data_IF_861089117650
#
_entry.id   IF_861089117650
#
_cell.length_a   1.000
_cell.length_b   1.000
_cell.length_c   1.000
_cell.angle_alpha   90.00
_cell.angle_beta   90.00
_cell.angle_gamma   90.00
#
_symmetry.space_group_name_H-M   'P 1'
#
loop_
_entity.id
_entity.type
_entity.pdbx_description
1 polymer ?
#
# COMPACT_ATOMS: atom_id res chain seq x y z
N UNK A 1 9.17 -14.43 -22.56
CA UNK A 1 9.22 -12.89 -22.27
C UNK A 1 7.52 -12.97 -21.62
N UNK A 2 7.75 -11.79 -20.28
CA UNK A 2 7.33 -11.50 -19.32
C UNK A 2 6.80 -10.13 -19.34
N UNK A 3 5.06 -9.45 -19.43
CA UNK A 3 5.21 -8.05 -19.18
C UNK A 3 4.49 -7.91 -17.75
N UNK A 4 5.16 -7.03 -16.93
CA UNK A 4 4.28 -6.58 -15.94
C UNK A 4 3.39 -5.00 -15.96
N UNK A 5 2.09 -5.28 -15.47
CA UNK A 5 1.56 -3.61 -15.62
C UNK A 5 1.27 -3.32 -13.91
N UNK A 6 1.68 -2.40 -13.45
CA UNK A 6 0.74 -1.61 -12.49
C UNK A 6 -0.08 -0.63 -12.76
N UNK A 7 -1.51 -1.02 -13.00
CA UNK A 7 -2.52 0.06 -13.92
C UNK A 7 -2.63 1.19 -12.14
N UNK A 8 -2.65 2.37 -12.75
CA UNK A 8 -2.50 3.66 -11.59
C UNK A 8 -4.04 3.45 -11.30
N UNK A 9 -4.15 3.65 -9.90
CA UNK A 9 -5.18 3.22 -9.12
C UNK A 9 -6.28 4.64 -8.95
N UNK A 10 -5.94 5.80 -9.47
CA UNK A 10 -6.51 7.01 -8.84
C UNK A 10 -8.07 6.84 -9.16
N UNK A 11 -8.64 6.17 -10.03
CA UNK A 11 -9.72 6.57 -10.37
C UNK A 11 -10.46 4.93 -9.81
N UNK A 12 -10.02 4.00 -9.58
CA UNK A 12 -10.18 2.69 -9.07
C UNK A 12 -9.92 2.23 -6.97
N UNK A 13 -9.15 3.16 -6.66
CA UNK A 13 -8.91 3.29 -5.25
C UNK A 13 -10.25 4.00 -4.43
N UNK A 14 -10.67 3.11 -3.18
CA UNK A 14 -11.61 3.50 -2.48
C UNK A 14 -11.70 5.14 -1.72
N UNK A 15 -10.45 5.62 -2.23
CA UNK A 15 -10.02 6.57 -1.77
C UNK A 15 -10.62 7.62 -2.74
N UNK A 16 -10.82 7.40 -4.24
CA UNK A 16 -11.00 8.29 -5.23
C UNK A 16 -11.72 8.96 -5.13
N UNK A 17 -11.66 10.63 -5.17
CA UNK A 17 -13.14 11.53 -5.07
C UNK A 17 -14.11 10.93 -6.16
N UNK A 18 -13.21 11.01 -7.61
CA UNK A 18 -14.01 10.88 -8.84
C UNK A 18 -13.69 9.51 -9.27
N UNK A 19 -14.70 8.06 -8.82
CA UNK A 19 -13.88 6.73 -9.41
C UNK A 19 -14.71 6.85 -11.09
N UNK A 20 -13.64 6.14 -12.04
CA UNK A 20 -13.77 6.17 -12.79
C UNK A 20 -14.09 4.69 -13.56
N UNK A 21 -14.34 3.53 -14.70
CA UNK A 21 -14.20 2.45 -15.41
C UNK A 21 -12.53 2.58 -15.19
N UNK A 22 -11.92 1.38 -15.39
CA UNK A 22 -10.77 0.91 -15.85
C UNK A 22 -10.60 0.83 -17.63
N UNK A 23 -11.22 1.66 -18.02
CA UNK A 23 -11.08 1.64 -19.65
C UNK A 23 -11.66 3.08 -19.73
N UNK A 24 -12.24 3.89 -18.96
CA UNK A 24 -12.05 5.47 -19.21
C UNK A 24 -10.87 6.38 -19.98
N UNK A 25 -10.48 6.04 -21.14
CA UNK A 25 -9.40 7.18 -21.08
C UNK A 25 -9.38 8.59 -20.48
N UNK A 26 -10.50 8.94 -20.65
CA UNK A 26 -10.76 10.45 -19.56
C UNK A 26 -9.82 10.33 -18.01
N UNK A 27 -10.10 8.93 -17.62
CA UNK A 27 -9.27 8.95 -16.11
C UNK A 27 -7.92 8.00 -16.14
N UNK A 28 -6.94 8.15 -15.27
CA UNK A 28 -5.78 8.06 -15.33
C UNK A 28 -5.59 6.43 -15.36
N UNK A 29 -6.61 5.82 -14.19
CA UNK A 29 -6.79 4.82 -14.34
C UNK A 29 -7.01 4.00 -15.55
N UNK A 30 -7.87 4.60 -16.44
CA UNK A 30 -8.39 4.14 -18.05
C UNK A 30 -7.04 4.20 -18.57
N UNK A 31 -7.17 5.50 -18.93
CA UNK A 31 -5.61 5.93 -19.86
C UNK A 31 -4.69 4.95 -19.93
N UNK A 32 -4.16 4.53 -18.32
CA UNK A 32 -3.02 3.84 -18.35
C UNK A 32 -3.12 2.38 -18.48
N UNK A 33 -4.20 2.01 -18.22
CA UNK A 33 -4.36 0.31 -18.75
C UNK A 33 -4.61 0.21 -20.83
N UNK A 34 -5.70 1.27 -21.20
CA UNK A 34 -5.93 1.27 -22.35
C UNK A 34 -4.58 0.95 -23.57
N UNK A 35 -4.32 2.41 -22.64
CA UNK A 35 -2.73 2.42 -23.74
C UNK A 35 -2.03 1.02 -23.74
N UNK A 36 -1.61 0.42 -22.46
CA UNK A 36 -1.62 -0.97 -22.48
C UNK A 36 -1.66 -2.67 -23.56
N UNK A 37 -2.94 -2.30 -23.25
CA UNK A 37 -4.09 -3.07 -24.60
C UNK A 37 -3.66 -2.43 -25.77
N UNK A 38 -3.45 -0.84 -26.19
CA UNK A 38 -3.26 -0.84 -27.57
C UNK A 38 -1.49 -1.19 -27.96
N UNK A 39 -0.67 -0.78 -26.94
CA UNK A 39 0.16 -1.23 -27.52
C UNK A 39 0.54 -3.17 -27.62
N UNK A 40 -0.35 -4.05 -26.98
CA UNK A 40 0.05 -5.60 -26.79
C UNK A 40 -1.14 -6.36 -28.29
N UNK A 41 -2.08 -5.03 -28.25
CA UNK A 41 -2.77 -4.76 -29.62
C UNK A 41 -1.23 -4.75 -31.25
N UNK A 42 -0.97 -3.97 -31.09
CA UNK A 42 0.29 -3.50 -32.30
C UNK A 42 1.03 -4.70 -32.61
N UNK A 43 1.85 -5.48 -31.22
CA UNK A 43 2.76 -6.81 -31.24
C UNK A 43 1.97 -7.83 -32.16
N UNK A 44 2.75 -8.42 -33.07
CA UNK A 44 2.25 -9.30 -34.01
C UNK A 44 2.24 -10.53 -32.70
N UNK A 45 1.83 -11.64 -32.99
CA UNK A 45 1.19 -12.82 -32.33
C UNK A 45 2.71 -13.47 -31.69
N UNK A 46 3.73 -13.66 -32.30
CA UNK A 46 4.72 -14.38 -31.98
C UNK A 46 5.68 -13.27 -31.10
N UNK A 47 5.59 -11.61 -31.69
CA UNK A 47 5.92 -10.79 -30.44
C UNK A 47 4.88 -10.67 -29.24
N UNK A 48 4.03 -11.12 -28.35
CA UNK A 48 3.58 -11.08 -27.37
C UNK A 48 4.54 -11.54 -26.26
N UNK A 49 4.15 -10.92 -25.30
CA UNK A 49 4.37 -11.48 -24.07
C UNK A 49 3.80 -12.83 -24.11
N UNK A 50 4.77 -14.00 -23.45
CA UNK A 50 4.06 -15.02 -22.55
C UNK A 50 2.96 -15.17 -21.79
N UNK A 51 3.63 -14.08 -20.75
CA UNK A 51 2.97 -13.90 -19.36
C UNK A 51 2.90 -12.75 -19.09
N UNK A 52 1.75 -12.41 -18.82
CA UNK A 52 1.43 -10.40 -18.19
C UNK A 52 0.98 -10.76 -16.58
N UNK A 53 1.71 -10.21 -16.21
CA UNK A 53 1.45 -9.79 -14.13
C UNK A 53 0.73 -8.55 -14.32
N UNK A 54 -0.78 -8.13 -13.99
CA UNK A 54 -0.98 -7.19 -13.52
C UNK A 54 -0.98 -7.10 -12.49
N UNK A 55 -1.15 -5.78 -11.28
CA UNK A 55 -1.30 -4.97 -10.44
C UNK A 55 -2.30 -4.36 -10.26
N UNK A 56 -2.91 -4.14 -9.52
CA UNK A 56 -3.54 -2.70 -8.64
C UNK A 56 -4.39 -2.79 -7.66
N UNK A 57 -4.63 -1.56 -6.64
CA UNK A 57 -5.52 -1.71 -5.17
C UNK A 57 -6.05 -2.71 -5.04
N UNK A 58 -6.77 -3.73 -4.14
CA UNK A 58 -7.52 -4.81 -3.92
C UNK A 58 -9.54 -4.27 -4.38
N UNK A 59 -9.82 -2.97 -4.41
CA UNK A 59 -10.63 -2.17 -4.77
C UNK A 59 -10.79 -2.54 -6.33
N UNK A 60 -9.72 -3.04 -7.21
CA UNK A 60 -10.45 -3.41 -8.35
C UNK A 60 -11.08 -4.79 -8.74
N UNK A 61 -10.90 -5.88 -7.21
CA UNK A 61 -11.89 -6.86 -7.55
C UNK A 61 -12.86 -6.90 -7.03
N UNK A 62 -13.46 -5.71 -6.79
CA UNK A 62 -14.66 -5.65 -6.38
C UNK A 62 -16.30 -5.12 -7.24
N UNK A 63 -17.31 -5.37 -7.18
CA UNK A 63 -18.24 -4.45 -7.65
C UNK A 63 -18.12 -2.82 -7.17
N UNK A 64 -17.65 -2.17 -8.11
CA UNK A 64 -17.55 -0.92 -7.56
C UNK A 64 -18.96 -0.01 -7.90
N UNK A 65 -19.99 0.39 -6.99
CA UNK A 65 -21.36 0.99 -7.15
C UNK A 65 -21.58 2.05 -7.77
N UNK A 66 -20.20 3.06 -7.79
CA UNK A 66 -20.25 4.34 -8.69
C UNK A 66 -20.48 4.32 -9.93
N UNK A 67 -19.54 3.33 -10.53
CA UNK A 67 -19.24 2.95 -12.13
C UNK A 67 -19.99 1.89 -12.70
N UNK A 68 -20.75 0.83 -11.72
CA UNK A 68 -21.30 -0.47 -11.66
C UNK A 68 -20.56 -1.55 -12.40
N UNK A 69 -19.12 -1.24 -11.75
CA UNK A 69 -17.87 -2.72 -12.62
C UNK A 69 -17.26 -3.26 -11.86
N UNK A 70 -16.75 -4.16 -11.81
CA UNK A 70 -15.65 -5.48 -11.45
C UNK A 70 -14.59 -5.15 -12.54
N UNK A 71 -13.45 -4.34 -11.83
CA UNK A 71 -12.52 -3.92 -12.68
C UNK A 71 -11.84 -5.08 -13.18
N UNK A 72 -11.36 -6.28 -12.14
CA UNK A 72 -11.21 -7.54 -12.87
C UNK A 72 -11.46 -8.08 -13.62
N UNK A 73 -12.79 -8.22 -13.86
CA UNK A 73 -13.61 -8.88 -14.87
C UNK A 73 -13.58 -7.86 -16.39
N UNK A 74 -13.26 -6.46 -16.31
CA UNK A 74 -13.12 -5.75 -17.61
C UNK A 74 -12.00 -5.95 -18.18
N UNK A 75 -10.94 -6.24 -16.47
CA UNK A 75 -9.24 -6.20 -17.31
C UNK A 75 -9.20 -7.69 -18.33
N UNK A 76 -9.70 -8.44 -17.66
CA UNK A 76 -9.47 -10.00 -18.18
C UNK A 76 -10.37 -10.10 -19.43
N UNK A 77 -11.07 -9.19 -19.59
CA UNK A 77 -11.95 -9.21 -20.77
C UNK A 77 -11.13 -8.45 -21.71
N UNK A 78 -10.60 -7.38 -21.85
CA UNK A 78 -9.81 -6.86 -22.53
C UNK A 78 -8.48 -7.51 -22.68
N UNK A 79 -8.24 -8.13 -21.63
CA UNK A 79 -7.04 -9.39 -21.91
C UNK A 79 -7.19 -10.97 -22.82
N UNK A 80 -8.02 -11.24 -22.61
CA UNK A 80 -8.97 -12.51 -23.48
C UNK A 80 -9.25 -12.17 -24.74
N UNK A 81 -9.94 -11.09 -25.76
CA UNK A 81 -9.58 -10.23 -26.44
C UNK A 81 -8.02 -10.47 -27.39
N UNK A 82 -7.66 -10.44 -26.82
CA UNK A 82 -5.82 -10.81 -27.11
C UNK A 82 -5.51 -11.62 -27.50
N UNK A 83 -5.89 -12.68 -26.37
CA UNK A 83 -5.80 -14.35 -26.76
C UNK A 83 -4.58 -14.68 -25.47
N UNK A 84 -5.38 -13.85 -23.94
CA UNK A 84 -4.43 -14.10 -22.70
C UNK A 84 -5.41 -14.65 -21.80
N UNK A 85 -5.46 -16.01 -21.44
CA UNK A 85 -6.54 -16.00 -20.00
C UNK A 85 -5.38 -16.00 -18.52
N UNK A 86 -6.24 -15.80 -17.42
CA UNK A 86 -5.53 -15.55 -16.12
C UNK A 86 -6.31 -15.74 -15.12
N UNK A 87 -5.87 -15.87 -13.71
CA UNK A 87 -6.85 -15.90 -12.72
C UNK A 87 -5.87 -14.51 -11.83
N UNK A 88 -7.16 -14.33 -10.92
CA UNK A 88 -6.41 -13.28 -9.74
C UNK A 88 -6.50 -13.61 -8.40
N UNK A 89 -5.76 -13.25 -7.68
CA UNK A 89 -5.92 -13.49 -6.17
C UNK A 89 -5.75 -11.86 -5.81
N UNK A 90 -6.53 -11.85 -4.59
CA UNK A 90 -5.91 -10.64 -3.75
C UNK A 90 -5.16 -10.97 -2.71
N UNK A 91 -4.36 -10.40 -2.47
CA UNK A 91 -2.96 -10.88 -1.52
C UNK A 91 -2.92 -9.58 -0.55
N UNK A 92 -1.81 -9.64 0.51
CA UNK A 92 -1.84 -8.82 1.60
C UNK A 92 -0.23 -9.25 1.96
N UNK A 93 0.55 -8.58 1.40
CA UNK A 93 1.65 -8.19 1.94
C UNK A 93 2.49 -8.80 3.15
N UNK A 94 1.36 -8.54 4.26
CA UNK A 94 1.65 -9.36 5.75
C UNK A 94 2.14 -10.71 5.93
N UNK A 95 1.45 -11.19 4.41
CA UNK A 95 1.14 -12.63 4.31
C UNK A 95 2.59 -13.44 3.75
N UNK A 96 3.41 -12.21 3.09
CA UNK A 96 5.00 -13.06 2.28
C UNK A 96 6.12 -12.08 2.96
N UNK A 97 6.36 -12.12 4.68
CA UNK A 97 7.52 -11.28 5.27
C UNK A 97 7.49 -10.05 5.39
N UNK A 98 6.61 -9.14 4.68
CA UNK A 98 6.81 -8.17 5.29
C UNK A 98 5.92 -7.12 6.08
N UNK A 99 6.55 -6.42 6.41
CA UNK A 99 6.34 -5.75 8.03
C UNK A 99 4.71 -4.61 7.31
N UNK A 100 4.23 -4.56 6.34
CA UNK A 100 3.15 -3.37 6.67
C UNK A 100 2.20 -4.28 5.89
N UNK A 101 1.18 -4.11 6.22
CA UNK A 101 -0.30 -4.50 5.64
C UNK A 101 -1.08 -3.76 4.31
N UNK A 102 -0.85 -4.32 3.22
CA UNK A 102 -0.69 -3.57 1.84
C UNK A 102 -1.95 -5.09 1.37
N UNK A 103 -3.11 -4.64 0.93
CA UNK A 103 -3.81 -5.73 0.15
C UNK A 103 -3.76 -5.58 -1.40
N UNK A 104 -3.22 -5.87 -1.95
CA UNK A 104 -3.47 -5.60 -3.45
C UNK A 104 -4.23 -7.23 -4.32
N UNK A 105 -4.58 -6.42 -5.31
CA UNK A 105 -5.31 -7.63 -6.84
C UNK A 105 -4.31 -7.87 -7.58
N UNK A 106 -3.83 -8.92 -7.79
CA UNK A 106 -2.96 -9.22 -8.62
C UNK A 106 -3.16 -10.34 -9.82
N UNK A 107 -3.41 -9.76 -10.91
CA UNK A 107 -3.56 -11.14 -12.02
C UNK A 107 -2.46 -11.70 -12.31
N UNK A 108 -2.38 -13.06 -13.27
CA UNK A 108 -1.60 -13.85 -13.98
C UNK A 108 -2.17 -14.42 -15.10
N UNK A 109 -1.60 -14.27 -16.32
CA UNK A 109 -2.37 -14.62 -17.56
C UNK A 109 -1.28 -14.82 -18.27
N UNK A 110 -1.31 -16.06 -18.81
CA UNK A 110 -0.56 -16.29 -20.34
C UNK A 110 -1.34 -16.56 -21.81
N UNK A 111 -0.18 -16.09 -22.54
CA UNK A 111 -0.87 -16.20 -24.15
C UNK A 111 -1.87 -17.74 -24.64
N UNK A 112 -2.74 -17.50 -24.66
CA UNK A 112 -2.72 -19.38 -25.21
C UNK A 112 -2.18 -19.95 -26.26
N UNK A 113 -1.60 -19.17 -26.99
CA UNK A 113 -1.20 -19.52 -28.27
C UNK A 113 0.41 -20.26 -28.07
N UNK A 114 0.73 -19.70 -26.69
CA UNK A 114 2.52 -20.32 -26.43
C UNK A 114 2.50 -21.06 -24.45
N UNK A 115 1.36 -20.59 -24.18
CA UNK A 115 1.41 -21.24 -22.80
C UNK A 115 -0.09 -21.76 -22.40
N UNK A 116 0.16 -23.03 -21.27
CA UNK A 116 -0.96 -23.86 -20.97
C UNK A 116 -1.35 -22.90 -20.12
N UNK A 117 -2.63 -23.25 -19.49
CA UNK A 117 -3.60 -22.63 -18.66
C UNK A 117 -3.21 -22.93 -17.08
N UNK A 118 -2.22 -24.38 -17.27
CA UNK A 118 -1.54 -25.07 -16.03
C UNK A 118 -0.42 -24.36 -15.52
N UNK A 119 0.35 -23.68 -16.35
CA UNK A 119 1.08 -22.86 -15.98
C UNK A 119 0.79 -21.64 -14.86
N UNK A 120 -0.14 -20.73 -15.37
CA UNK A 120 -0.82 -19.92 -14.86
C UNK A 120 -1.55 -20.45 -13.06
N UNK A 121 -1.55 -21.75 -13.25
CA UNK A 121 -2.03 -22.51 -11.85
C UNK A 121 -1.10 -23.07 -10.74
N UNK A 122 0.19 -23.35 -11.84
CA UNK A 122 1.27 -23.67 -11.01
C UNK A 122 2.20 -22.39 -10.21
N UNK A 123 2.02 -21.13 -10.89
CA UNK A 123 2.81 -20.19 -10.59
C UNK A 123 2.20 -19.65 -9.15
N UNK A 124 0.68 -20.09 -9.20
CA UNK A 124 0.29 -19.13 -8.06
C UNK A 124 -0.12 -20.50 -6.76
N UNK A 125 0.34 -21.70 -7.16
CA UNK A 125 0.61 -22.54 -5.94
C UNK A 125 1.69 -22.05 -5.17
N UNK A 126 2.29 -21.89 -6.43
CA UNK A 126 4.19 -21.34 -5.38
C UNK A 126 4.10 -20.39 -4.94
N UNK A 127 3.16 -19.45 -4.89
CA UNK A 127 3.17 -17.98 -4.30
C UNK A 127 2.07 -18.71 -3.29
N UNK A 128 1.37 -19.49 -3.13
CA UNK A 128 0.59 -19.86 -1.73
C UNK A 128 1.61 -20.30 -1.02
N UNK A 129 2.43 -21.17 -0.90
CA UNK A 129 3.65 -21.98 -0.60
C UNK A 129 4.32 -20.69 -0.07
N UNK A 130 4.99 -19.45 -0.15
CA UNK A 130 5.26 -18.76 -0.02
C UNK A 130 4.97 -18.00 1.36
N UNK A 131 3.46 -18.21 1.55
CA UNK A 131 2.28 -17.29 2.56
C UNK A 131 2.82 -18.08 3.49
N UNK A 132 3.24 -16.74 4.68
CA UNK A 132 4.04 -16.74 5.70
C UNK A 132 2.90 -15.88 6.90
N UNK A 133 2.55 -17.12 8.37
CA UNK A 133 1.74 -16.49 9.11
C UNK A 133 2.57 -15.33 9.52
N UNK A 134 1.95 -14.21 9.50
CA UNK A 134 2.76 -12.88 10.04
C UNK A 134 2.44 -13.48 12.09
N UNK A 135 3.78 -13.53 13.06
CA UNK A 135 3.71 -13.63 14.20
C UNK A 135 3.46 -12.34 15.14
N UNK A 136 2.14 -12.14 15.52
CA UNK A 136 1.69 -10.79 16.19
C UNK A 136 3.21 -10.23 16.80
N UNK A 137 3.22 -8.76 17.19
CA UNK A 137 4.54 -8.29 17.74
C UNK A 137 4.61 -8.57 18.87
N UNK A 138 3.43 -8.65 19.80
CA UNK A 138 3.81 -8.71 21.38
C UNK A 138 4.30 -10.27 21.33
N UNK A 139 3.78 -11.50 20.34
CA UNK A 139 4.64 -12.42 20.58
C UNK A 139 6.28 -12.44 20.18
N UNK A 140 6.60 -11.69 19.34
CA UNK A 140 7.58 -11.24 18.93
C UNK A 140 8.71 -10.53 19.93
N UNK A 141 7.86 -10.15 20.43
CA UNK A 141 8.40 -8.95 21.88
C UNK A 141 8.69 -9.73 23.01
N UNK A 142 7.76 -10.84 23.28
CA UNK A 142 7.56 -12.16 24.07
C UNK A 142 9.20 -12.89 24.14
N UNK A 143 9.08 -13.15 22.89
CA UNK A 143 9.96 -14.26 22.85
C UNK A 143 11.55 -13.15 22.98
N UNK A 144 11.79 -11.95 22.70
CA UNK A 144 12.99 -11.63 22.63
C UNK A 144 13.15 -10.67 24.21
N UNK A 145 12.04 -11.39 25.15
CA UNK A 145 12.18 -10.65 26.46
C UNK A 145 11.79 -9.16 26.16
N UNK A 146 11.47 -8.41 25.19
CA UNK A 146 11.18 -7.02 25.38
C UNK A 146 9.83 -6.13 25.87
N UNK A 147 8.69 -7.69 25.71
CA UNK A 147 6.90 -7.59 26.56
C UNK A 147 7.31 -8.76 27.87
N UNK A 148 6.38 -8.37 28.84
CA UNK A 148 6.02 -9.23 29.52
C UNK A 148 4.57 -9.24 29.12
N UNK A 149 4.00 -10.95 29.14
CA UNK A 149 2.64 -10.63 28.48
C UNK A 149 1.57 -9.98 29.86
N UNK A 150 0.54 -9.32 28.77
CA UNK A 150 -0.39 -8.64 29.41
C UNK A 150 -0.94 -7.60 28.70
N UNK A 151 -2.14 -8.61 28.40
CA UNK A 151 -3.86 -8.23 28.11
C UNK A 151 -4.24 -7.51 26.67
N UNK A 152 -4.46 -8.04 25.60
CA UNK A 152 -5.18 -7.94 24.90
C UNK A 152 -6.52 -6.86 25.20
N UNK A 153 -6.11 -6.05 24.27
CA UNK A 153 -7.45 -4.76 24.07
C UNK A 153 -8.37 -5.47 23.17
N UNK A 154 -9.51 -5.84 23.47
CA UNK A 154 -10.25 -5.98 21.99
C UNK A 154 -11.02 -4.28 21.22
N UNK A 155 -10.45 -4.56 19.91
CA UNK A 155 -10.85 -3.32 19.30
C UNK A 155 -12.66 -3.57 18.39
N UNK A 156 -13.37 -2.54 19.26
CA UNK A 156 -14.52 -1.82 18.86
C UNK A 156 -14.61 -0.87 17.78
N UNK A 157 -15.20 -1.45 16.24
CA UNK A 157 -15.18 -0.49 15.14
C UNK A 157 -16.58 0.12 15.62
N UNK A 158 -16.50 1.82 15.46
CA UNK A 158 -17.43 2.38 14.95
C UNK A 158 -17.36 3.70 14.23
N UNK A 159 -18.83 3.94 13.50
CA UNK A 159 -18.90 4.90 12.02
C UNK A 159 -18.63 6.58 12.31
N UNK A 160 -18.50 7.29 11.75
CA UNK A 160 -17.80 8.19 11.21
C UNK A 160 -19.37 9.34 11.34
N UNK A 161 -19.44 10.16 12.62
CA UNK A 161 -20.66 11.13 12.95
C UNK A 161 -19.88 12.52 12.70
N UNK A 162 -19.98 13.86 11.84
CA UNK A 162 -18.65 14.53 12.00
C UNK A 162 -19.30 15.44 13.09
N UNK A 163 -17.81 16.20 13.67
CA UNK A 163 -18.04 16.65 14.68
C UNK A 163 -17.57 15.75 16.18
N UNK A 164 -17.65 14.44 16.23
CA UNK A 164 -17.57 13.91 17.16
C UNK A 164 -15.84 13.94 17.80
N UNK A 165 -15.07 14.08 16.57
CA UNK A 165 -13.37 13.76 16.49
C UNK A 165 -12.98 15.41 17.63
N UNK A 166 -13.83 16.24 17.21
CA UNK A 166 -13.64 17.72 18.05
C UNK A 166 -13.46 17.75 19.61
N UNK A 167 -14.92 16.95 19.84
CA UNK A 167 -14.81 16.25 21.37
C UNK A 167 -13.71 15.38 21.77
N UNK A 168 -13.29 14.34 21.31
CA UNK A 168 -12.70 13.17 21.34
C UNK A 168 -10.94 13.59 21.18
N UNK A 169 -10.65 14.88 20.40
CA UNK A 169 -9.43 15.64 20.34
C UNK A 169 -9.52 16.83 21.85
N UNK A 170 -10.06 17.59 22.20
CA UNK A 170 -10.22 18.34 23.34
C UNK A 170 -10.19 17.14 24.97
N UNK A 171 -10.77 16.16 24.81
CA UNK A 171 -10.25 15.35 25.81
C UNK A 171 -9.23 14.54 25.82
N UNK A 172 -8.21 14.39 24.67
CA UNK A 172 -7.36 13.89 24.71
C UNK A 172 -6.22 14.73 25.02
N UNK A 173 -6.54 16.58 24.56
CA UNK A 173 -5.49 17.30 24.82
C UNK A 173 -5.20 17.41 26.53
N UNK A 174 -6.82 17.56 27.64
CA UNK A 174 -6.70 17.05 28.68
C UNK A 174 -6.24 16.48 28.70
N UNK A 175 -6.33 15.20 28.74
CA UNK A 175 -5.88 14.20 29.38
C UNK A 175 -4.27 13.81 29.45
N UNK A 176 -4.06 14.42 28.47
CA UNK A 176 -1.97 14.57 28.07
C UNK A 176 -1.49 16.07 28.51
N UNK A 177 -2.66 17.16 28.82
CA UNK A 177 -2.13 18.56 29.67
C UNK A 177 -1.26 18.94 28.82
N UNK A 178 -1.55 19.13 27.33
CA UNK A 178 -1.25 19.53 25.98
C UNK A 178 -1.91 21.50 26.31
N UNK A 179 -0.81 22.08 26.12
CA UNK A 179 -0.90 23.42 26.41
C UNK A 179 -1.05 24.33 24.88
N UNK A 180 -1.61 25.06 24.60
CA UNK A 180 -1.90 25.71 23.55
C UNK A 180 -0.17 26.06 22.83
N UNK A 181 0.25 26.66 24.07
CA UNK A 181 1.59 27.29 23.13
C UNK A 181 3.05 25.74 22.86
N UNK A 182 2.30 24.87 23.28
CA UNK A 182 3.28 23.31 22.22
C UNK A 182 2.71 23.62 21.24
N UNK A 183 1.79 23.92 20.44
CA UNK A 183 1.23 23.74 19.60
C UNK A 183 1.28 24.84 18.45
N UNK A 184 1.34 25.74 19.16
CA UNK A 184 2.12 27.62 18.40
C UNK A 184 3.40 27.22 18.28
N UNK A 185 4.37 26.69 19.17
CA UNK A 185 5.70 26.31 18.88
C UNK A 185 6.40 25.54 18.28
N UNK A 186 5.33 25.07 17.56
CA UNK A 186 5.75 23.82 16.58
C UNK A 186 5.67 24.27 15.07
N UNK A 187 5.13 25.49 14.94
CA UNK A 187 5.04 26.30 13.12
C UNK A 187 4.67 25.42 12.10
N UNK A 188 3.81 24.16 11.99
CA UNK A 188 3.61 23.64 11.37
C UNK A 188 1.81 23.82 10.92
N UNK A 189 1.31 24.28 11.70
CA UNK A 189 -0.44 24.33 11.29
C UNK A 189 -0.54 24.44 10.09
N UNK A 190 0.29 25.82 9.90
CA UNK A 190 -0.15 26.22 8.12
C UNK A 190 0.55 25.57 7.14
N UNK A 191 1.67 25.01 7.75
CA UNK A 191 2.48 24.19 6.57
C UNK A 191 1.59 22.91 6.26
N UNK A 192 1.09 22.26 7.31
CA UNK A 192 0.59 21.29 7.13
C UNK A 192 -0.81 21.01 6.52
N UNK A 193 -1.99 22.69 6.48
CA UNK A 193 -2.35 22.53 5.95
C UNK A 193 -2.04 22.91 4.34
N UNK A 194 -1.10 23.69 3.62
CA UNK A 194 -0.85 23.03 2.80
C UNK A 194 -0.69 22.11 1.85
N UNK A 195 -0.69 20.76 2.96
CA UNK A 195 -0.55 18.98 2.24
C UNK A 195 -2.42 19.19 2.29
N UNK A 196 -2.85 19.71 2.16
CA UNK A 196 -4.51 19.57 1.78
C UNK A 196 -4.93 18.48 2.90
N UNK A 197 -4.58 17.97 3.96
CA UNK A 197 -5.14 18.12 4.87
C UNK A 197 -6.15 18.40 5.40
N UNK A 198 -7.18 17.47 5.56
CA UNK A 198 -8.59 18.09 6.55
C UNK A 198 -8.32 18.73 7.82
N UNK A 199 -8.95 19.57 8.41
CA UNK A 199 -9.04 19.99 10.09
C UNK A 199 -8.72 18.82 10.50
N UNK A 200 -9.44 17.86 11.00
CA UNK A 200 -9.29 16.60 11.78
C UNK A 200 -8.05 16.21 11.71
N UNK A 201 -7.06 15.77 10.62
CA UNK A 201 -5.83 15.25 9.91
C UNK A 201 -4.72 16.27 10.68
N UNK A 202 -5.11 17.82 10.44
CA UNK A 202 -3.87 18.77 10.81
C UNK A 202 -4.31 18.81 12.38
N UNK A 203 -4.60 18.84 12.63
CA UNK A 203 -5.33 18.87 14.48
C UNK A 203 -4.48 17.61 15.46
N UNK A 204 -4.98 16.08 14.82
CA UNK A 204 -4.88 14.71 15.31
C UNK A 204 -2.97 15.26 14.82
N UNK A 205 -2.68 15.41 13.96
CA UNK A 205 -1.17 15.71 13.96
C UNK A 205 -0.52 16.56 14.95
N UNK A 206 -0.70 17.55 15.28
CA UNK A 206 -0.21 18.53 15.97
C UNK A 206 -0.26 18.21 17.26
N UNK A 207 -1.54 17.34 18.11
CA UNK A 207 -1.59 16.91 19.24
C UNK A 207 -0.84 15.75 19.41
N UNK A 208 -0.50 14.93 18.25
CA UNK A 208 0.28 14.18 18.51
C UNK A 208 2.09 14.00 18.84
N UNK A 209 2.20 15.25 17.86
CA UNK A 209 3.62 15.84 17.92
C UNK A 209 4.04 16.48 19.20
N UNK A 210 3.02 17.19 19.80
CA UNK A 210 3.35 17.26 21.19
C UNK A 210 3.64 16.90 22.18
N UNK A 211 2.40 15.67 22.30
CA UNK A 211 3.27 14.31 23.31
C UNK A 211 4.80 13.96 23.10
N UNK A 212 4.33 13.69 21.42
CA UNK A 212 5.76 13.26 20.42
C UNK A 212 7.07 13.73 21.41
N UNK A 213 7.11 15.10 21.10
CA UNK A 213 8.01 16.29 21.13
C UNK A 213 7.85 15.97 22.79
N UNK A 214 7.65 16.28 23.84
CA UNK A 214 7.98 15.82 25.14
C UNK A 214 8.89 14.51 25.36
N UNK A 215 8.02 13.77 24.64
CA UNK A 215 9.20 12.33 24.95
C UNK A 215 10.52 12.78 24.10
N UNK A 216 10.36 12.73 23.04
CA UNK A 216 11.84 13.39 22.21
C UNK A 216 12.06 14.40 21.28
N UNK A 217 12.34 15.51 22.23
CA UNK A 217 12.82 16.79 21.41
C UNK A 217 13.18 16.53 20.15
N UNK A 218 11.91 17.19 19.16
CA UNK A 218 12.31 17.21 17.68
C UNK A 218 13.54 17.78 17.17
N UNK A 219 14.32 18.94 18.17
CA UNK A 219 15.47 19.58 17.25
C UNK A 219 16.41 18.29 17.72
N UNK A 220 16.09 16.92 18.27
CA UNK A 220 17.43 16.36 18.23
C UNK A 220 17.05 15.04 17.32
N UNK A 221 15.74 15.12 16.19
CA UNK A 221 15.68 14.48 15.37
C UNK A 221 16.04 14.68 13.55
N UNK A 222 16.12 13.80 12.90
CA UNK A 222 16.34 14.22 11.47
C UNK A 222 14.57 13.66 10.40
N UNK A 223 14.10 13.36 10.89
CA UNK A 223 13.06 12.95 10.75
C UNK A 223 11.39 12.38 11.36
N UNK A 224 10.71 12.58 11.16
CA UNK A 224 9.22 11.77 11.94
C UNK A 224 8.39 11.54 11.03
N UNK A 225 7.96 10.03 10.69
CA UNK A 225 6.68 9.64 10.12
C UNK A 225 5.64 9.25 10.60
N UNK A 226 4.54 9.87 10.23
CA UNK A 226 3.41 9.46 11.24
C UNK A 226 2.03 8.58 9.74
N UNK A 227 1.69 7.52 10.95
CA UNK A 227 0.70 7.10 10.01
C UNK A 227 -0.58 7.41 10.25
N UNK A 228 -0.98 8.44 9.24
CA UNK A 228 -2.78 9.57 9.40
C UNK A 228 -3.20 8.11 9.16
N UNK A 229 -3.98 7.88 10.43
CA UNK A 229 -4.94 7.09 10.38
C UNK A 229 -6.43 8.09 10.99
N UNK A 230 -7.20 7.06 10.90
CA UNK A 230 -8.84 8.24 11.05
C UNK A 230 -9.36 8.22 12.82
N UNK A 231 -8.28 8.65 14.01
CA UNK A 231 -8.44 8.91 14.95
C UNK A 231 -7.31 9.29 15.97
N UNK A 232 -7.12 9.77 16.93
CA UNK A 232 -6.23 10.04 17.52
C UNK A 232 -5.65 8.75 18.35
N UNK A 233 -6.19 7.58 18.58
CA UNK A 233 -5.90 6.39 18.76
C UNK A 233 -5.07 5.32 17.91
N UNK A 234 -5.02 6.24 16.26
CA UNK A 234 -4.05 5.47 15.45
C UNK A 234 -3.10 6.41 14.99
N UNK A 235 -2.99 7.19 15.30
CA UNK A 235 -1.67 7.90 14.63
C UNK A 235 -0.91 7.78 15.77
N UNK A 236 0.15 6.92 15.32
CA UNK A 236 1.09 6.45 15.91
C UNK A 236 3.03 7.12 15.25
N UNK A 237 3.31 8.34 15.53
CA UNK A 237 5.20 8.57 15.33
C UNK A 237 5.91 8.06 15.51
N UNK A 238 6.85 7.25 14.79
CA UNK A 238 7.89 6.81 14.32
C UNK A 238 8.98 7.80 14.38
N UNK A 239 10.07 7.72 14.54
CA UNK A 239 11.61 8.00 13.99
C UNK A 239 11.88 6.82 13.06
N UNK A 240 11.81 7.55 11.89
CA UNK A 240 12.84 6.86 10.82
C UNK A 240 13.87 6.43 11.14
N UNK A 241 14.26 5.64 10.09
CA UNK A 241 15.66 5.46 10.45
C UNK A 241 16.77 6.15 9.85
N UNK A 242 17.26 6.47 10.79
CA UNK A 242 19.11 6.84 10.61
C UNK A 242 20.18 6.64 10.07
N UNK A 243 21.26 7.60 9.99
CA UNK A 243 21.81 6.95 8.85
C UNK A 243 22.91 5.50 9.18
N UNK A 244 22.99 4.92 10.80
CA UNK A 244 23.02 3.78 10.69
C UNK A 244 22.53 2.91 10.52
N UNK A 245 20.99 2.91 11.02
CA UNK A 245 19.55 2.19 10.43
C UNK A 245 19.64 1.77 9.04
N UNK A 246 20.33 2.68 8.38
CA UNK A 246 20.27 2.90 6.70
C UNK A 246 21.34 2.33 6.04
N UNK A 247 22.25 2.57 7.02
CA UNK A 247 23.84 1.96 6.59
C UNK A 247 23.79 0.32 6.77
N UNK A 248 23.02 -0.48 7.83
CA UNK A 248 22.90 -1.93 8.63
C UNK A 248 22.39 -2.08 7.02
N UNK A 249 21.36 -1.75 6.80
CA UNK A 249 20.48 -2.34 5.72
C UNK A 249 20.84 -2.25 4.05
N UNK A 250 22.35 -1.99 4.06
CA UNK A 250 22.98 -1.54 3.20
C UNK A 250 22.56 -0.71 1.62
N UNK A 251 21.14 0.05 2.19
CA UNK A 251 21.12 1.16 1.54
C UNK A 251 21.65 1.86 1.14
N UNK A 252 22.48 2.79 1.13
CA UNK A 252 23.60 3.92 1.80
C UNK A 252 24.26 4.04 0.51
N UNK A 253 24.95 2.67 0.03
CA UNK A 253 25.75 3.14 -1.08
C UNK A 253 25.90 3.33 -2.44
N UNK A 254 24.07 3.39 -2.70
CA UNK A 254 23.80 3.78 -4.03
C UNK A 254 22.16 4.92 -4.10
N UNK A 255 21.75 5.18 -3.17
CA UNK A 255 20.98 6.01 -2.78
C UNK A 255 21.02 6.99 -2.27
N UNK A 256 20.20 7.73 -2.32
CA UNK A 256 19.92 9.25 -1.25
C UNK A 256 18.98 8.94 -0.58
N UNK A 257 18.76 9.61 0.83
CA UNK A 257 18.07 8.94 1.85
C UNK A 257 16.68 8.61 1.52
N UNK A 258 16.06 10.12 0.73
CA UNK A 258 14.73 10.02 0.16
C UNK A 258 14.62 8.86 -1.18
N UNK A 259 15.34 8.46 -1.71
CA UNK A 259 14.82 7.42 -2.64
C UNK A 259 14.81 6.10 -2.00
N UNK A 260 15.42 5.89 -1.08
CA UNK A 260 15.56 4.52 -0.57
C UNK A 260 14.40 4.78 0.64
N UNK A 261 13.85 5.60 1.37
CA UNK A 261 12.65 5.81 1.86
C UNK A 261 11.36 5.49 0.76
N UNK A 262 11.54 6.34 -0.38
CA UNK A 262 10.53 5.88 -1.49
C UNK A 262 10.69 4.24 -1.92
N UNK A 263 12.22 3.66 -1.87
CA UNK A 263 12.33 2.18 -2.09
C UNK A 263 11.40 1.48 -0.80
N UNK A 264 11.27 1.94 0.42
CA UNK A 264 10.61 0.85 1.45
C UNK A 264 9.31 1.53 1.38
N UNK A 265 8.88 3.15 0.85
CA UNK A 265 7.20 3.06 0.71
C UNK A 265 6.72 2.61 -0.13
N UNK A 266 7.28 2.66 -1.54
CA UNK A 266 6.50 1.82 -2.83
C UNK A 266 7.09 0.52 -3.30
N UNK A 267 8.20 -0.24 -2.84
CA UNK A 267 9.03 -1.14 -3.68
C UNK A 267 8.87 -2.18 -2.77
N UNK A 268 8.17 -1.82 -1.82
CA UNK A 268 8.59 -3.30 -0.60
C UNK A 268 7.67 -4.29 -0.88
N UNK A 269 6.65 -4.27 -1.81
CA UNK A 269 5.21 -4.69 -1.40
C UNK A 269 5.03 -5.64 -3.08
N UNK A 270 5.62 -4.83 -3.92
CA UNK A 270 5.73 -4.76 -5.40
C UNK A 270 6.55 -6.20 -5.83
N UNK A 271 8.07 -5.56 -5.03
CA UNK A 271 9.28 -5.90 -5.41
C UNK A 271 9.63 -7.65 -5.09
N UNK A 272 8.87 -7.90 -3.69
CA UNK A 272 9.14 -9.67 -3.41
C UNK A 272 8.16 -10.47 -4.29
N UNK A 273 6.66 -10.18 -4.53
CA UNK A 273 5.64 -10.77 -5.23
C UNK A 273 6.11 -10.52 -6.53
N UNK A 274 6.66 -9.52 -6.97
CA UNK A 274 7.09 -9.71 -8.62
C UNK A 274 8.37 -10.71 -9.04
N UNK A 275 9.65 -10.09 -8.14
CA UNK A 275 10.66 -11.18 -8.13
C UNK A 275 10.16 -12.52 -8.02
N UNK A 276 9.46 -12.99 -6.82
CA UNK A 276 8.85 -14.13 -6.77
C UNK A 276 8.10 -14.90 -8.01
N UNK A 277 7.26 -13.94 -8.59
CA UNK A 277 6.96 -14.16 -10.29
C UNK A 277 7.66 -14.00 -10.93
N UNK A 278 8.35 -13.09 -11.15
CA UNK A 278 9.32 -13.37 -12.33
C UNK A 278 10.37 -14.32 -12.32
N UNK A 279 11.19 -14.60 -11.38
CA UNK A 279 11.69 -15.80 -10.68
C UNK A 279 10.91 -17.56 -11.13
N UNK A 280 9.56 -17.14 -10.92
CA UNK A 280 8.61 -18.44 -10.95
C UNK A 280 8.40 -18.51 -13.06
N UNK A 281 7.94 -17.57 -13.11
CA UNK A 281 7.94 -17.61 -14.94
C UNK A 281 8.86 -17.93 -15.64
N UNK A 282 10.01 -17.27 -15.12
CA UNK A 282 11.01 -17.56 -15.54
C UNK A 282 11.76 -18.98 -15.80
N UNK A 283 11.71 -19.71 -14.81
CA UNK A 283 11.43 -21.33 -14.50
C UNK A 283 10.72 -22.06 -15.42
N UNK A 284 9.63 -21.59 -16.05
CA UNK A 284 8.44 -22.37 -17.25
C UNK A 284 9.02 -22.33 -18.27
N UNK A 285 10.01 -21.47 -18.53
CA UNK A 285 10.65 -21.43 -20.29
C UNK A 285 11.27 -22.90 -20.49
#
# INVERSE_FOLDING_TARGET
MLACKAIECDDISALSPTPRSVVDEAGRSGSSFVEFIAYLARLSPDRRPKFILVECVANLAKLRKAVQEQGTSVVSEKLKSLGYQGRWQVLNSKHFGVAQNRTRAWGIFANFSSCSAQKVEDAWKLISRCHVMPEPLIVVLERCNVAKAGQAAQKAARGAKSGKWKQEHEQFREQKQIENHELEGLALREKLLTLRLTDREVEVSLLKLAVFNRKKPLRQQAAVVGSVGDSIRFIQFHSCMGEEELAMVNLRDHLSVSEAQELCGNAFTGNIVIAALVAILLQMD
#
